data_IF_767974064500
#
_entry.id   IF_767974064500
#
_cell.length_a   1.000
_cell.length_b   1.000
_cell.length_c   1.000
_cell.angle_alpha   90.00
_cell.angle_beta   90.00
_cell.angle_gamma   90.00
#
_symmetry.space_group_name_H-M   'P 1'
#
loop_
_entity.id
_entity.type
_entity.pdbx_description
1 polymer ?
#
# COMPACT_ATOMS: atom_id res chain seq x y z
N UNK A 1 -41.55 -22.17 -1.14
CA UNK A 1 -41.48 -21.22 -0.05
C UNK A 1 -39.56 -20.79 0.72
N UNK A 2 -38.81 -20.21 -0.63
CA UNK A 2 -37.86 -20.13 -0.56
C UNK A 2 -37.05 -18.54 -0.07
N UNK A 3 -37.72 -18.31 0.71
CA UNK A 3 -37.18 -16.82 1.51
C UNK A 3 -36.17 -16.58 2.64
N UNK A 4 -35.80 -18.06 3.31
CA UNK A 4 -34.83 -18.01 4.55
C UNK A 4 -33.39 -17.60 3.97
N UNK A 5 -33.29 -18.12 2.28
CA UNK A 5 -31.57 -18.29 2.08
C UNK A 5 -31.06 -17.11 1.67
N UNK A 6 -32.12 -16.20 1.62
CA UNK A 6 -31.63 -14.42 1.17
C UNK A 6 -30.91 -13.67 2.42
N UNK A 7 -31.40 -13.84 3.65
CA UNK A 7 -31.15 -12.99 4.36
C UNK A 7 -29.88 -13.43 5.28
N UNK A 8 -29.23 -15.14 5.30
CA UNK A 8 -27.64 -15.27 5.40
C UNK A 8 -26.79 -14.75 4.27
N UNK A 9 -27.28 -14.96 3.02
CA UNK A 9 -26.58 -14.12 2.02
C UNK A 9 -26.15 -12.71 2.20
N UNK A 10 -27.14 -12.31 2.60
CA UNK A 10 -27.32 -10.57 2.53
C UNK A 10 -26.28 -9.67 4.10
N UNK A 11 -26.72 -10.83 4.97
CA UNK A 11 -25.71 -10.77 6.40
C UNK A 11 -24.18 -10.85 5.93
N UNK A 12 -23.98 -12.00 5.17
CA UNK A 12 -22.46 -12.21 4.64
C UNK A 12 -22.28 -10.77 3.77
N UNK A 13 -22.85 -10.60 2.67
CA UNK A 13 -22.44 -9.35 1.72
C UNK A 13 -22.29 -8.38 2.73
N UNK A 14 -22.89 -7.44 3.48
CA UNK A 14 -23.03 -6.30 3.85
C UNK A 14 -22.44 -6.78 4.94
N UNK A 15 -21.28 -7.83 5.56
CA UNK A 15 -20.29 -7.53 7.16
C UNK A 15 -19.03 -7.71 5.52
N UNK A 16 -19.06 -8.25 5.36
CA UNK A 16 -18.02 -8.31 3.91
C UNK A 16 -17.29 -6.49 2.63
N UNK A 17 -18.36 -6.39 3.02
CA UNK A 17 -18.80 -4.15 2.50
C UNK A 17 -17.66 -3.81 3.70
N UNK A 18 -18.64 -4.10 4.67
CA UNK A 18 -17.78 -3.44 5.89
C UNK A 18 -16.71 -3.40 6.18
N UNK A 19 -16.17 -4.89 5.75
CA UNK A 19 -14.85 -4.99 6.51
C UNK A 19 -13.78 -4.71 5.30
N UNK A 20 -14.51 -4.67 3.88
CA UNK A 20 -13.35 -3.79 2.77
C UNK A 20 -13.63 -2.39 3.44
N UNK A 21 -14.46 -1.53 3.71
CA UNK A 21 -15.24 0.01 4.16
C UNK A 21 -13.84 0.24 5.67
N UNK A 22 -13.51 -1.14 6.27
CA UNK A 22 -12.85 -0.84 7.45
C UNK A 22 -11.35 -0.90 7.01
N UNK A 23 -10.88 -2.04 5.79
CA UNK A 23 -10.10 -2.04 5.72
C UNK A 23 -9.30 -0.46 4.85
N UNK A 24 -10.04 -0.31 3.90
CA UNK A 24 -9.97 0.64 2.78
C UNK A 24 -9.35 1.93 3.80
N UNK A 25 -10.64 2.63 4.91
CA UNK A 25 -10.69 3.53 5.92
C UNK A 25 -9.17 3.30 6.74
N UNK A 26 -8.85 2.57 7.50
CA UNK A 26 -7.72 2.35 8.10
C UNK A 26 -6.78 2.37 6.96
N UNK A 27 -6.69 2.37 6.08
CA UNK A 27 -5.16 2.22 5.27
C UNK A 27 -5.38 3.93 4.59
N UNK A 28 -6.08 4.19 4.52
CA UNK A 28 -6.76 5.72 4.15
C UNK A 28 -5.78 6.54 5.06
N UNK A 29 -6.15 6.17 6.56
CA UNK A 29 -5.82 6.84 7.66
C UNK A 29 -4.30 6.73 8.15
N UNK A 30 -4.02 5.56 7.70
CA UNK A 30 -3.08 5.32 7.98
C UNK A 30 -1.48 6.35 7.03
N UNK A 31 -2.08 6.42 5.66
CA UNK A 31 -1.66 7.27 4.88
C UNK A 31 -1.85 8.51 5.04
N UNK A 32 -2.65 9.18 5.52
CA UNK A 32 -3.13 10.45 5.82
C UNK A 32 -1.97 10.66 7.11
N UNK A 33 -2.26 9.76 8.05
CA UNK A 33 -1.01 9.60 9.34
C UNK A 33 0.36 9.61 8.88
N UNK A 34 0.71 8.73 7.89
CA UNK A 34 2.15 9.19 7.25
C UNK A 34 2.27 10.24 6.71
N UNK A 35 1.37 11.23 6.06
CA UNK A 35 1.71 12.13 5.10
C UNK A 35 1.58 13.78 6.81
N UNK A 36 0.98 13.59 7.34
CA UNK A 36 1.09 14.88 8.41
C UNK A 36 2.42 14.42 9.14
N UNK A 37 2.57 12.91 9.55
CA UNK A 37 4.29 12.58 10.32
C UNK A 37 5.35 13.18 9.30
N UNK A 38 5.06 13.05 8.22
CA UNK A 38 6.13 13.69 7.14
C UNK A 38 6.05 15.11 7.55
N UNK A 39 5.13 15.90 7.09
CA UNK A 39 4.85 16.85 7.14
C UNK A 39 5.29 17.78 8.57
N UNK A 40 5.07 17.14 9.51
CA UNK A 40 5.74 17.91 10.60
C UNK A 40 7.28 18.07 10.98
N UNK A 41 7.97 16.61 10.57
CA UNK A 41 8.91 16.38 10.41
C UNK A 41 10.05 17.63 9.28
N UNK A 42 9.53 17.79 8.25
CA UNK A 42 9.86 18.86 7.39
C UNK A 42 10.06 20.14 7.95
N UNK A 43 8.91 20.27 8.71
CA UNK A 43 8.37 21.39 9.63
C UNK A 43 9.57 21.49 10.25
N UNK A 44 9.76 20.43 11.32
CA UNK A 44 10.58 20.81 12.32
C UNK A 44 12.28 20.67 11.60
N UNK A 45 12.58 20.63 10.59
CA UNK A 45 13.70 20.63 9.64
C UNK A 45 13.75 22.17 9.42
N UNK A 46 12.80 22.66 8.64
CA UNK A 46 12.83 23.86 7.88
C UNK A 46 12.85 25.08 8.77
N UNK A 47 11.98 24.56 10.28
CA UNK A 47 12.06 25.98 11.15
C UNK A 47 13.17 26.00 12.23
N UNK A 48 13.55 24.80 12.60
CA UNK A 48 14.07 24.53 13.94
C UNK A 48 13.44 24.47 15.07
N UNK A 49 13.06 22.85 15.21
CA UNK A 49 12.62 22.65 16.41
C UNK A 49 13.51 22.84 17.86
N UNK A 50 13.11 23.21 18.89
CA UNK A 50 14.01 23.01 20.31
C UNK A 50 13.90 21.76 21.34
N UNK A 51 13.34 20.56 20.38
CA UNK A 51 13.75 19.72 20.73
C UNK A 51 14.67 18.62 19.74
N UNK A 52 16.03 18.24 21.00
CA UNK A 52 16.99 17.59 20.35
C UNK A 52 16.76 15.79 20.39
N UNK A 53 15.63 16.07 19.62
CA UNK A 53 15.61 14.29 19.62
C UNK A 53 16.58 13.74 18.67
N UNK A 54 16.49 12.62 19.43
CA UNK A 54 18.02 12.00 19.20
C UNK A 54 18.15 11.06 18.16
N UNK A 55 18.96 11.04 17.27
CA UNK A 55 19.61 10.84 15.64
C UNK A 55 19.02 9.44 15.21
N UNK A 56 18.92 8.58 16.70
CA UNK A 56 18.77 7.30 16.62
C UNK A 56 16.85 7.14 16.89
N UNK A 57 16.48 8.08 17.72
CA UNK A 57 14.70 8.08 17.66
C UNK A 57 14.09 8.62 16.37
N UNK A 58 14.52 9.32 15.88
CA UNK A 58 13.83 9.91 14.34
C UNK A 58 14.54 9.28 13.05
N UNK A 59 15.64 7.94 12.91
CA UNK A 59 16.14 7.48 12.12
C UNK A 59 15.54 6.47 12.01
N UNK A 60 14.41 5.84 13.56
CA UNK A 60 13.90 4.29 13.94
C UNK A 60 12.41 4.82 13.27
N UNK A 61 11.68 6.05 13.57
CA UNK A 61 10.71 6.71 13.01
C UNK A 61 10.43 6.69 11.96
N UNK A 62 11.19 6.93 11.09
CA UNK A 62 10.91 7.13 9.53
C UNK A 62 11.67 5.94 9.60
N UNK A 63 12.06 4.87 9.73
CA UNK A 63 12.28 3.16 9.10
C UNK A 63 10.37 3.00 9.32
N UNK A 64 10.15 3.08 10.52
CA UNK A 64 8.86 2.73 10.62
C UNK A 64 8.00 3.44 9.39
N UNK A 65 8.16 4.41 9.51
CA UNK A 65 6.94 4.91 9.02
C UNK A 65 7.38 4.12 7.48
N UNK A 66 8.36 4.11 6.64
CA UNK A 66 8.37 3.74 5.87
C UNK A 66 7.77 2.08 5.25
N UNK A 67 8.16 1.64 6.53
CA UNK A 67 7.11 -0.21 6.61
C UNK A 67 5.60 -0.15 6.67
N UNK A 68 5.27 0.94 7.43
CA UNK A 68 3.74 1.14 6.90
C UNK A 68 3.22 2.02 5.99
N UNK A 69 3.77 2.50 5.22
CA UNK A 69 3.63 2.89 3.80
C UNK A 69 3.57 1.54 2.95
N UNK A 70 4.30 0.75 2.81
CA UNK A 70 4.43 -0.60 2.46
C UNK A 70 3.19 -1.44 2.40
N UNK A 71 3.32 -1.59 3.51
CA UNK A 71 2.13 -2.40 3.92
C UNK A 71 1.03 -1.63 4.45
N UNK A 72 0.64 -0.55 4.12
CA UNK A 72 -1.04 0.62 4.03
C UNK A 72 -0.65 0.31 2.23
N UNK A 73 -0.03 0.21 1.59
CA UNK A 73 -0.53 0.44 0.26
C UNK A 73 -0.28 -1.13 -0.72
N UNK A 74 0.30 -2.28 0.28
CA UNK A 74 -0.08 -3.51 -0.15
C UNK A 74 -1.58 -3.93 -0.15
N UNK A 75 -1.97 -3.22 1.24
CA UNK A 75 -3.36 -3.40 1.68
C UNK A 75 -4.59 -3.02 0.75
N UNK A 76 -3.92 -1.72 0.51
CA UNK A 76 -4.88 -0.81 -0.83
C UNK A 76 -5.16 -1.63 -2.29
N UNK A 77 -3.60 -1.85 -2.73
CA UNK A 77 -3.27 -2.66 -4.08
C UNK A 77 -4.34 -4.09 -3.75
N UNK A 78 -3.97 -5.05 -2.63
CA UNK A 78 -4.77 -6.08 -2.52
C UNK A 78 -6.43 -5.85 -2.50
N UNK A 79 -6.76 -4.85 -2.09
CA UNK A 79 -8.25 -4.74 -1.78
C UNK A 79 -8.62 -4.00 -3.26
N UNK A 80 -8.08 -2.76 -3.57
CA UNK A 80 -8.83 -2.29 -5.12
C UNK A 80 -8.60 -3.27 -6.05
N UNK A 81 -7.66 -4.19 -6.31
CA UNK A 81 -7.42 -5.05 -7.51
C UNK A 81 -8.41 -5.90 -8.50
N UNK A 82 -8.95 -6.25 -8.66
CA UNK A 82 -10.14 -6.83 -9.32
C UNK A 82 -11.04 -6.97 -8.46
N UNK A 83 -11.44 -5.85 -8.28
CA UNK A 83 -13.24 -6.23 -7.10
C UNK A 83 -12.50 -6.69 -5.38
N UNK A 84 -11.52 -6.70 -5.52
CA UNK A 84 -10.68 -7.23 -4.04
C UNK A 84 -10.81 -8.95 -4.15
N UNK A 85 -10.65 -9.43 -2.63
CA UNK A 85 -9.74 -10.64 -3.02
C UNK A 85 -11.11 -11.46 -3.43
N UNK A 86 -12.24 -11.58 -2.84
CA UNK A 86 -13.82 -11.81 -3.83
C UNK A 86 -14.15 -11.95 -4.76
N UNK A 87 -13.96 -10.94 -5.32
CA UNK A 87 -13.92 -10.57 -7.00
C UNK A 87 -13.03 -12.06 -7.72
N UNK A 88 -12.04 -11.94 -7.37
CA UNK A 88 -10.44 -12.98 -7.83
C UNK A 88 -11.44 -14.27 -7.57
N UNK A 89 -12.09 -14.80 -6.25
CA UNK A 89 -12.52 -16.13 -5.90
C UNK A 89 -13.69 -16.38 -6.75
N UNK A 90 -14.49 -15.45 -6.86
CA UNK A 90 -15.80 -15.71 -7.47
C UNK A 90 -16.16 -15.88 -9.05
N UNK A 91 -14.74 -15.65 -10.18
CA UNK A 91 -15.13 -15.71 -11.34
C UNK A 91 -15.78 -15.01 -12.46
N UNK A 92 -15.71 -13.57 -11.63
CA UNK A 92 -16.67 -12.12 -12.25
C UNK A 92 -15.48 -11.55 -13.05
N UNK A 93 -15.73 -11.53 -14.11
CA UNK A 93 -15.00 -10.93 -15.37
C UNK A 93 -14.63 -9.46 -15.04
N UNK A 94 -14.29 -8.95 -13.34
CA UNK A 94 -13.93 -7.90 -13.59
C UNK A 94 -12.14 -7.98 -13.72
N UNK A 95 -12.07 -6.58 -14.69
CA UNK A 95 -10.91 -6.29 -15.45
C UNK A 95 -9.59 -5.56 -14.40
N UNK A 96 -8.49 -6.29 -13.72
CA UNK A 96 -7.64 -6.51 -13.45
C UNK A 96 -7.06 -4.95 -13.17
N UNK A 97 -6.63 -4.43 -12.14
CA UNK A 97 -5.71 -3.02 -12.12
C UNK A 97 -4.29 -3.40 -12.19
N UNK A 98 -3.81 -4.69 -12.03
CA UNK A 98 -2.35 -5.06 -12.31
C UNK A 98 -2.05 -6.27 -12.76
N UNK A 99 -1.39 -6.12 -13.97
CA UNK A 99 -0.85 -7.67 -15.04
C UNK A 99 0.52 -7.95 -13.79
N UNK A 100 -0.04 -9.50 -13.40
CA UNK A 100 1.22 -9.94 -12.90
C UNK A 100 2.00 -10.72 -13.82
N UNK A 101 3.28 -11.10 -13.97
CA UNK A 101 4.41 -11.99 -14.52
C UNK A 101 3.70 -13.28 -14.73
N UNK A 102 3.57 -13.51 -13.72
CA UNK A 102 2.85 -15.12 -14.02
C UNK A 102 1.09 -15.37 -14.44
N UNK A 103 1.14 -14.21 -15.37
CA UNK A 103 -0.39 -14.58 -15.78
C UNK A 103 0.04 -13.82 -17.15
N UNK A 104 1.36 -13.98 -17.70
CA UNK A 104 1.77 -13.46 -19.03
C UNK A 104 1.65 -14.99 -20.11
N UNK A 105 1.12 -14.73 -21.09
CA UNK A 105 1.16 -15.81 -22.16
C UNK A 105 1.76 -16.68 -22.20
N UNK A 106 2.48 -17.98 -21.83
CA UNK A 106 3.87 -18.62 -22.01
C UNK A 106 4.38 -19.42 -20.50
N UNK A 107 3.83 -18.67 -19.51
CA UNK A 107 4.33 -18.73 -18.30
C UNK A 107 3.04 -18.90 -17.16
N UNK A 108 1.72 -18.69 -17.55
CA UNK A 108 0.41 -18.36 -16.48
C UNK A 108 0.35 -20.21 -16.15
N UNK A 109 0.50 -20.36 -15.09
CA UNK A 109 0.24 -21.24 -14.29
C UNK A 109 -1.21 -21.66 -13.92
N UNK A 110 -1.83 -22.89 -14.28
CA UNK A 110 -3.29 -23.04 -14.77
C UNK A 110 -3.65 -22.60 -13.10
N UNK A 111 -4.82 -21.85 -12.97
CA UNK A 111 -5.25 -21.32 -11.87
C UNK A 111 -5.09 -20.23 -10.80
N UNK A 112 -3.59 -19.97 -11.43
CA UNK A 112 -2.88 -19.10 -10.11
C UNK A 112 -3.57 -17.75 -9.96
N UNK A 113 -3.60 -17.38 -8.90
CA UNK A 113 -4.64 -16.13 -8.99
C UNK A 113 -3.42 -15.26 -7.66
N UNK A 114 -3.25 -13.92 -7.93
CA UNK A 114 -2.51 -12.94 -6.90
C UNK A 114 -2.68 -13.02 -5.62
N UNK A 115 -1.93 -13.31 -4.70
CA UNK A 115 -2.07 -13.85 -3.31
C UNK A 115 -1.26 -12.27 -2.53
N UNK A 116 -1.31 -11.94 -1.38
CA UNK A 116 -1.66 -10.58 -0.59
C UNK A 116 0.55 -11.01 -0.69
N UNK A 117 0.75 -11.41 -0.89
CA UNK A 117 2.34 -11.58 -1.08
C UNK A 117 2.79 -10.80 -1.91
N UNK A 118 2.25 -11.00 -3.23
CA UNK A 118 2.24 -10.93 -4.60
C UNK A 118 1.96 -8.94 -4.69
N UNK A 119 1.12 -8.03 -4.08
CA UNK A 119 0.46 -6.83 -3.56
C UNK A 119 1.98 -6.26 -2.66
N UNK A 120 2.26 -7.16 -1.65
CA UNK A 120 3.32 -6.57 -0.43
C UNK A 120 4.70 -6.48 -1.21
N UNK A 121 4.67 -7.62 -2.29
CA UNK A 121 6.33 -7.12 -3.75
C UNK A 121 5.76 -6.35 -4.13
N UNK A 122 5.00 -5.94 -4.80
CA UNK A 122 4.70 -4.82 -5.73
C UNK A 122 4.25 -3.31 -4.97
N UNK A 123 4.31 -3.37 -3.89
CA UNK A 123 4.36 -1.90 -2.97
C UNK A 123 5.75 -1.81 -2.45
N UNK A 124 6.39 -2.89 -2.13
CA UNK A 124 7.82 -2.97 -1.69
C UNK A 124 8.81 -2.40 -2.44
N UNK A 125 8.44 -2.69 -4.20
CA UNK A 125 8.88 -2.87 -5.45
C UNK A 125 8.58 -1.11 -5.66
N UNK A 126 7.72 -0.97 -5.97
CA UNK A 126 7.34 0.48 -6.02
C UNK A 126 8.01 1.44 -5.12
N UNK A 127 8.02 1.54 -3.53
CA UNK A 127 8.43 2.23 -2.49
C UNK A 127 9.93 1.93 -2.77
N UNK A 128 11.13 1.59 -3.43
CA UNK A 128 12.05 1.10 -3.30
C UNK A 128 12.61 1.71 -4.53
N UNK A 129 12.06 1.48 -5.92
CA UNK A 129 12.44 2.25 -7.13
C UNK A 129 13.83 1.55 -7.51
N UNK A 130 14.13 0.55 -7.19
CA UNK A 130 15.49 0.03 -7.68
C UNK A 130 15.65 -1.06 -8.11
N UNK A 131 14.41 -1.34 -8.46
CA UNK A 131 14.34 -2.72 -9.57
C UNK A 131 12.88 -2.31 -10.65
N UNK A 132 12.90 -2.48 -11.47
CA UNK A 132 11.56 -2.64 -12.96
C UNK A 132 10.73 -3.57 -12.18
N UNK A 133 9.76 -2.66 -11.80
CA UNK A 133 8.14 -3.13 -11.30
C UNK A 133 8.17 -4.08 -11.73
N UNK A 134 8.04 -5.72 -12.32
CA UNK A 134 7.56 -6.41 -13.33
C UNK A 134 5.77 -6.50 -13.37
N UNK A 135 5.57 -5.50 -12.71
CA UNK A 135 4.03 -5.89 -12.53
C UNK A 135 3.41 -3.96 -13.51
N UNK A 136 2.73 -4.86 -14.60
CA UNK A 136 2.25 -3.74 -15.14
C UNK A 136 0.81 -3.04 -14.43
N UNK A 137 0.81 -1.82 -14.42
CA UNK A 137 -0.87 -1.05 -14.24
C UNK A 137 -1.54 -1.04 -15.71
N UNK A 138 -2.65 -1.58 -15.07
CA UNK A 138 -3.49 -1.34 -16.43
C UNK A 138 -4.74 -0.63 -16.45
N UNK A 139 -5.03 -0.24 -15.67
CA UNK A 139 -5.75 1.26 -15.13
C UNK A 139 -5.13 2.35 -14.58
N UNK A 140 -6.35 3.64 -15.19
CA UNK A 140 -5.02 4.95 -14.33
C UNK A 140 -5.45 5.25 -13.27
N UNK A 141 -6.01 4.58 -12.57
CA UNK A 141 -6.40 4.63 -11.19
C UNK A 141 -5.13 3.61 -10.12
N UNK A 142 -4.61 2.41 -10.97
CA UNK A 142 -3.44 1.39 -10.55
C UNK A 142 -2.30 2.46 -10.65
N UNK A 143 -2.33 3.61 -12.00
CA UNK A 143 -1.33 4.67 -11.86
C UNK A 143 -0.90 5.36 -11.12
N UNK A 144 -2.00 6.17 -10.90
CA UNK A 144 -2.03 7.32 -9.67
C UNK A 144 -1.41 6.54 -8.30
N UNK A 145 -2.20 5.55 -7.94
CA UNK A 145 -1.88 5.04 -6.70
C UNK A 145 -0.65 4.36 -6.36
N UNK A 146 0.17 3.79 -8.14
CA UNK A 146 1.92 3.58 -7.37
C UNK A 146 2.84 4.94 -7.61
N UNK A 147 2.32 5.75 -8.41
CA UNK A 147 2.75 7.08 -8.09
C UNK A 147 2.53 7.77 -6.86
N UNK A 148 1.59 7.73 -6.39
CA UNK A 148 1.57 8.45 -4.89
C UNK A 148 2.41 7.52 -3.93
N UNK A 149 2.46 6.31 -4.13
CA UNK A 149 3.07 5.23 -2.81
C UNK A 149 4.59 5.91 -3.20
N UNK A 150 5.42 5.88 -4.68
CA UNK A 150 6.46 5.91 -4.84
C UNK A 150 6.33 7.21 -4.40
N UNK A 151 6.30 8.39 -4.39
CA UNK A 151 6.25 9.34 -3.72
C UNK A 151 6.89 9.68 -2.38
N UNK A 152 5.53 9.01 -1.42
CA UNK A 152 5.77 9.50 -0.23
C UNK A 152 7.11 8.46 0.24
N UNK A 153 7.28 6.53 -0.44
CA UNK A 153 8.29 6.45 -0.16
C UNK A 153 9.71 7.00 -0.25
N UNK A 154 9.71 8.01 -1.63
CA UNK A 154 11.36 8.61 -2.05
C UNK A 154 10.78 10.02 -0.76
N UNK A 155 10.47 10.69 -0.33
CA UNK A 155 9.98 11.69 0.79
C UNK A 155 10.70 11.03 2.00
N UNK A 156 9.96 10.11 2.13
CA UNK A 156 10.37 9.35 3.55
C UNK A 156 11.86 8.96 3.48
N UNK A 157 12.68 8.38 2.37
CA UNK A 157 13.92 8.06 2.38
C UNK A 157 14.84 8.87 1.96
N UNK A 158 14.47 10.01 1.58
CA UNK A 158 15.47 11.34 1.42
C UNK A 158 15.10 12.02 3.18
N UNK A 159 14.17 11.89 3.92
CA UNK A 159 14.70 12.67 5.60
C UNK A 159 15.33 11.65 5.96
N UNK A 160 15.05 10.00 5.98
CA UNK A 160 16.00 9.43 6.20
C UNK A 160 17.20 9.70 6.47
N UNK A 161 17.76 9.90 5.01
CA UNK A 161 18.91 10.07 4.34
C UNK A 161 19.57 10.95 5.02
N UNK A 162 18.95 12.26 4.87
CA UNK A 162 19.15 13.53 5.67
C UNK A 162 19.26 13.54 7.20
N UNK A 163 18.93 13.15 7.89
CA UNK A 163 18.61 12.69 8.89
C UNK A 163 20.15 11.48 9.38
N UNK A 164 19.84 10.70 8.65
CA UNK A 164 21.46 9.62 8.92
C UNK A 164 22.59 10.55 9.00
N UNK A 165 22.96 11.31 7.83
CA UNK A 165 23.82 12.37 7.80
C UNK A 165 23.87 13.13 9.01
N UNK A 166 22.98 13.96 9.43
CA UNK A 166 23.12 14.68 10.42
C UNK A 166 23.27 14.00 11.87
N UNK A 167 23.48 12.48 11.95
CA UNK A 167 23.72 11.91 13.13
C UNK A 167 25.26 11.53 12.65
N UNK A 168 26.01 10.97 11.52
CA UNK A 168 27.06 11.01 11.57
C UNK A 168 28.39 12.24 11.78
N UNK A 169 27.50 13.36 11.28
CA UNK A 169 28.19 14.15 11.20
C UNK A 169 28.42 15.02 12.57
N UNK A 170 27.58 14.64 13.46
CA UNK A 170 27.51 15.26 15.00
C UNK A 170 28.34 14.10 16.34
#
# INVERSE_FOLDING_TARGET
>A
MPLAGVTLASGKRRWLRIERAVLLAAATLILVLTVVALATLIRHIIVGGPERLGGLELLTSSVVSWVVNVAGFALLFWQLDAGGPRGRTTGAKIRPDWLFPQTAPGDAAPGWAPGYVDYLYLAFSTATAFSTTDVMPLTGRAEILMILEASIALVTMVIVASRAINVLAN
#
